data_IF_692682503068
#
_entry.id   IF_692682503068
#
_cell.length_a   1.000
_cell.length_b   1.000
_cell.length_c   1.000
_cell.angle_alpha   90.00
_cell.angle_beta   90.00
_cell.angle_gamma   90.00
#
_symmetry.space_group_name_H-M   'P 1'
#
loop_
_entity.id
_entity.type
_entity.pdbx_description
1 polymer ?
#
# COMPACT_ATOMS: atom_id res chain seq x y z
N UNK A 1 -11.38 13.10 27.85
CA UNK A 1 -10.85 12.89 26.23
C UNK A 1 -9.82 11.71 26.25
N UNK A 2 -9.87 10.41 25.69
CA UNK A 2 -9.44 9.32 26.24
C UNK A 2 -8.47 9.20 25.55
N UNK A 3 -6.80 9.40 26.16
CA UNK A 3 -5.53 9.71 26.00
C UNK A 3 -5.37 8.95 24.59
N UNK A 4 -5.35 7.35 24.61
CA UNK A 4 -5.40 6.65 23.39
C UNK A 4 -6.13 7.22 22.17
N UNK A 5 -7.65 7.66 22.04
CA UNK A 5 -8.04 8.35 20.94
C UNK A 5 -6.37 9.12 19.91
N UNK A 6 -6.42 9.92 20.94
CA UNK A 6 -5.15 11.16 20.44
C UNK A 6 -4.06 10.69 19.78
N UNK A 7 -3.12 9.63 20.74
CA UNK A 7 -1.97 8.60 20.34
C UNK A 7 -2.31 7.99 19.11
N UNK A 8 -3.62 7.69 19.13
CA UNK A 8 -3.83 6.71 17.61
C UNK A 8 -4.22 7.63 16.37
N UNK A 9 -4.12 9.21 16.82
CA UNK A 9 -4.41 10.07 15.53
C UNK A 9 -2.80 10.54 15.48
N UNK A 10 -2.19 10.40 16.49
CA UNK A 10 -0.82 11.05 16.14
C UNK A 10 0.03 9.96 15.77
N UNK A 11 -0.49 8.47 15.92
CA UNK A 11 0.34 7.44 15.41
C UNK A 11 0.12 7.61 13.45
N UNK A 12 -1.70 7.59 13.23
CA UNK A 12 -1.70 7.61 12.21
C UNK A 12 -1.17 8.53 11.17
N UNK A 13 -0.94 9.81 11.59
CA UNK A 13 -0.39 10.86 10.81
C UNK A 13 1.05 10.74 11.00
N UNK A 14 2.23 10.28 12.11
CA UNK A 14 3.42 9.89 12.24
C UNK A 14 3.74 8.86 10.64
N UNK A 15 2.74 7.67 10.67
CA UNK A 15 2.80 6.96 9.75
C UNK A 15 2.10 7.19 8.21
N UNK A 16 1.37 8.16 8.02
CA UNK A 16 0.40 8.78 6.78
C UNK A 16 -0.52 7.76 6.86
N UNK A 17 -1.14 7.12 7.45
CA UNK A 17 -2.10 6.17 7.27
C UNK A 17 -3.86 6.76 7.26
N UNK A 18 -4.24 6.63 6.02
CA UNK A 18 -5.29 7.79 5.62
C UNK A 18 -6.83 6.75 6.56
N UNK A 19 -6.72 5.74 6.45
CA UNK A 19 -7.53 4.81 6.84
C UNK A 19 -6.81 3.53 7.57
N UNK A 20 -7.85 3.51 9.24
CA UNK A 20 -7.43 2.16 10.00
C UNK A 20 -8.81 1.94 10.79
N UNK A 21 -8.72 0.41 10.31
CA UNK A 21 -10.04 -0.74 10.91
C UNK A 21 -8.88 -0.63 12.81
N UNK A 22 -9.99 -0.30 13.43
CA UNK A 22 -9.67 -1.01 15.17
C UNK A 22 -10.37 -1.77 15.44
N UNK A 23 -9.98 -2.79 16.40
CA UNK A 23 -10.38 -3.76 16.94
C UNK A 23 -10.43 -3.56 19.00
N UNK A 24 -10.71 -3.98 19.64
CA UNK A 24 -11.34 -4.27 20.95
C UNK A 24 -11.32 -2.62 21.47
N UNK A 25 -12.16 -1.71 20.87
CA UNK A 25 -11.94 -0.59 21.25
C UNK A 25 -12.80 -0.36 22.96
N UNK A 26 -13.62 -1.43 23.19
CA UNK A 26 -13.89 -1.23 24.41
C UNK A 26 -15.07 -0.28 24.53
N UNK A 27 -15.64 0.35 23.89
CA UNK A 27 -16.23 1.84 23.46
C UNK A 27 -17.73 0.95 23.35
N UNK A 28 -18.57 1.60 24.59
CA UNK A 28 -19.99 1.69 24.34
C UNK A 28 -20.53 2.31 23.41
N UNK A 29 -21.68 2.34 22.50
CA UNK A 29 -22.41 3.22 22.03
C UNK A 29 -22.16 2.72 20.24
N UNK A 30 -23.12 3.55 19.38
CA UNK A 30 -22.81 3.55 18.10
C UNK A 30 -22.60 4.75 17.67
N UNK A 31 -21.53 5.61 17.43
CA UNK A 31 -21.36 6.64 17.27
C UNK A 31 -20.17 6.92 15.89
N UNK A 32 -19.87 8.04 16.19
CA UNK A 32 -18.79 8.38 15.40
C UNK A 32 -18.59 10.19 16.04
N UNK A 33 -16.94 10.42 16.21
CA UNK A 33 -16.17 11.20 16.79
C UNK A 33 -15.00 11.28 16.38
N UNK A 34 -14.77 13.30 16.77
CA UNK A 34 -13.12 13.32 16.47
C UNK A 34 -12.30 13.12 17.39
N UNK A 35 -10.73 12.23 17.07
CA UNK A 35 -9.96 11.92 17.96
C UNK A 35 -8.98 12.85 17.60
N UNK A 36 -9.04 13.98 17.11
CA UNK A 36 -7.75 14.92 17.00
C UNK A 36 -6.67 14.89 15.63
N UNK A 37 -6.02 15.63 15.49
CA UNK A 37 -4.62 15.74 14.33
C UNK A 37 -5.66 15.28 12.83
N UNK A 38 -6.85 16.07 12.70
CA UNK A 38 -7.22 15.65 11.45
C UNK A 38 -8.46 13.95 11.37
N UNK A 39 -8.49 13.39 12.24
CA UNK A 39 -8.96 11.77 12.12
C UNK A 39 -10.62 11.90 12.52
N UNK A 40 -11.36 11.01 12.48
CA UNK A 40 -12.59 10.60 12.83
C UNK A 40 -12.73 9.39 13.05
N UNK A 41 -13.77 8.54 14.08
CA UNK A 41 -13.39 7.31 13.91
C UNK A 41 -15.32 7.37 14.35
N UNK A 42 -15.52 6.24 13.39
CA UNK A 42 -16.66 5.75 13.40
C UNK A 42 -16.41 4.11 14.35
N UNK A 43 -17.50 4.15 15.15
CA UNK A 43 -17.01 2.42 16.04
C UNK A 43 -18.35 2.10 16.38
N UNK A 44 -18.37 1.12 16.64
CA UNK A 44 -19.72 0.37 17.60
C UNK A 44 -19.28 -0.72 18.51
N UNK A 45 -19.87 -0.61 19.71
CA UNK A 45 -19.37 -1.84 20.56
C UNK A 45 -20.81 -1.81 21.73
N UNK A 46 -21.22 -2.70 22.46
CA UNK A 46 -22.06 -2.73 23.19
C UNK A 46 -21.94 -2.98 24.72
N UNK A 47 -20.82 -3.49 24.85
CA UNK A 47 -19.77 -3.49 26.49
C UNK A 47 -18.77 -2.75 26.17
N UNK A 48 -18.49 -1.83 27.50
CA UNK A 48 -17.20 -1.09 27.54
C UNK A 48 -15.89 -1.99 28.87
N UNK A 49 -16.41 -3.24 28.42
CA UNK A 49 -15.67 -4.02 28.87
C UNK A 49 -14.78 -5.08 27.67
N UNK A 50 -15.67 -5.03 27.13
CA UNK A 50 -15.40 -6.08 25.98
C UNK A 50 -15.35 -5.66 24.53
N UNK A 51 -14.99 -6.65 23.29
CA UNK A 51 -15.22 -6.42 22.18
C UNK A 51 -14.90 -4.76 21.54
N UNK A 52 -15.66 -4.67 20.54
CA UNK A 52 -15.83 -3.28 20.40
C UNK A 52 -15.19 -3.24 18.51
N UNK A 53 -15.63 -2.80 17.70
CA UNK A 53 -15.03 -2.43 16.51
C UNK A 53 -15.25 -0.94 15.68
N UNK A 54 -14.19 -0.46 14.98
CA UNK A 54 -13.77 0.97 14.84
C UNK A 54 -13.47 0.83 13.77
N UNK A 55 -13.62 2.19 12.61
CA UNK A 55 -12.66 2.30 11.43
C UNK A 55 -12.47 4.20 11.84
N UNK A 56 -10.96 4.68 11.17
CA UNK A 56 -11.04 6.12 11.84
C UNK A 56 -10.70 6.49 10.45
N UNK A 57 -10.75 7.35 9.93
CA UNK A 57 -10.74 8.14 8.70
C UNK A 57 -10.19 9.31 8.55
N UNK A 58 -9.02 9.32 7.95
CA UNK A 58 -8.60 10.82 7.82
C UNK A 58 -9.80 11.73 7.42
N UNK A 59 -9.71 13.15 7.91
CA UNK A 59 -10.71 14.17 7.65
C UNK A 59 -11.39 14.26 5.82
N UNK A 60 -10.41 14.61 5.55
CA UNK A 60 -10.44 14.13 3.70
C UNK A 60 -11.38 12.95 3.15
N UNK A 61 -11.06 12.28 3.78
CA UNK A 61 -12.61 10.56 3.77
C UNK A 61 -13.81 10.72 4.36
N UNK A 62 -13.39 11.65 5.51
CA UNK A 62 -15.01 11.75 5.99
C UNK A 62 -15.70 11.93 5.31
N UNK A 63 -15.88 13.01 4.69
CA UNK A 63 -16.73 14.15 3.74
C UNK A 63 -16.97 13.06 2.51
N UNK A 64 -16.31 12.30 2.36
CA UNK A 64 -16.56 10.53 1.12
C UNK A 64 -17.13 9.65 1.23
N UNK A 65 -17.88 9.03 2.68
CA UNK A 65 -18.57 8.51 3.46
C UNK A 65 -19.69 8.92 2.67
N UNK A 66 -20.41 7.53 2.31
CA UNK A 66 -21.77 7.26 1.93
C UNK A 66 -22.48 6.23 2.66
N UNK A 67 -21.64 5.58 3.53
CA UNK A 67 -22.87 4.62 4.26
C UNK A 67 -22.07 4.47 5.53
N UNK A 68 -22.52 3.97 6.42
CA UNK A 68 -21.66 3.52 7.66
C UNK A 68 -22.87 2.68 8.02
N UNK A 69 -22.61 0.97 8.20
CA UNK A 69 -23.11 -0.53 8.64
C UNK A 69 -22.57 -0.70 9.69
N UNK A 70 -23.62 -1.06 11.29
CA UNK A 70 -22.59 -1.17 12.10
C UNK A 70 -23.44 -2.76 12.47
N UNK A 71 -23.16 -3.61 12.24
CA UNK A 71 -23.60 -5.21 11.74
C UNK A 71 -23.89 -5.47 13.74
N UNK A 72 -22.62 -5.73 14.34
CA UNK A 72 -22.52 -6.39 15.55
C UNK A 72 -20.73 -5.60 16.48
N UNK A 73 -20.58 -5.81 17.04
CA UNK A 73 -19.46 -5.24 18.21
C UNK A 73 -18.32 -5.86 17.70
N UNK A 74 -18.50 -6.98 16.73
CA UNK A 74 -17.54 -7.52 16.16
C UNK A 74 -17.30 -7.64 14.59
N UNK A 75 -18.01 -6.88 13.91
CA UNK A 75 -18.43 -6.42 12.25
C UNK A 75 -18.91 -5.28 11.87
N UNK A 76 -18.49 -4.15 11.02
CA UNK A 76 -18.97 -2.79 10.92
C UNK A 76 -18.11 -2.53 9.58
N UNK A 77 -18.84 -1.87 8.53
CA UNK A 77 -18.32 -1.36 7.49
C UNK A 77 -18.63 0.15 7.05
N UNK A 78 -17.76 0.55 6.21
CA UNK A 78 -17.85 2.31 5.49
C UNK A 78 -18.04 2.20 4.11
N UNK A 79 -18.80 2.76 4.01
CA UNK A 79 -18.78 2.81 1.81
C UNK A 79 -18.46 4.07 1.94
N UNK A 80 -17.52 4.38 0.95
CA UNK A 80 -16.43 5.20 0.38
C UNK A 80 -17.14 6.04 -0.78
N UNK A 81 -17.16 7.07 -1.34
CA UNK A 81 -16.85 7.12 -2.86
C UNK A 81 -15.92 8.21 -2.97
N UNK A 82 -14.78 7.56 -3.19
CA UNK A 82 -13.13 8.31 -3.98
C UNK A 82 -12.68 8.49 -5.19
N UNK A 83 -13.21 9.76 -5.94
CA UNK A 83 -12.96 10.05 -7.15
C UNK A 83 -13.60 8.60 -8.19
N UNK A 84 -15.18 8.99 -7.82
CA UNK A 84 -15.73 7.87 -8.82
C UNK A 84 -15.98 6.44 -8.65
N UNK A 85 -14.73 6.00 -7.53
CA UNK A 85 -14.33 4.66 -7.04
C UNK A 85 -15.16 4.33 -6.11
N UNK A 86 -16.36 3.13 -5.65
CA UNK A 86 -17.05 3.22 -4.55
C UNK A 86 -16.08 1.78 -3.86
N UNK A 87 -15.69 2.27 -2.78
CA UNK A 87 -14.67 1.66 -1.75
C UNK A 87 -15.75 1.23 -0.55
N UNK A 88 -15.34 -0.10 -0.23
CA UNK A 88 -16.26 -1.11 1.31
C UNK A 88 -14.96 -1.10 1.77
N UNK A 89 -14.71 -0.57 3.45
CA UNK A 89 -13.87 -1.12 4.19
C UNK A 89 -14.43 -1.28 5.32
N UNK A 90 -14.40 -2.61 5.25
CA UNK A 90 -15.34 -3.57 6.68
C UNK A 90 -13.95 -3.31 7.69
N UNK A 91 -14.50 -3.69 8.92
CA UNK A 91 -13.87 -4.13 9.82
C UNK A 91 -14.10 -5.10 10.84
N UNK A 92 -13.46 -5.88 10.73
CA UNK A 92 -13.77 -7.73 11.62
C UNK A 92 -12.81 -7.70 12.38
N UNK A 93 -13.71 -8.48 14.15
CA UNK A 93 -12.74 -9.00 15.00
C UNK A 93 -13.96 -9.81 15.50
N UNK A 94 -12.76 -11.25 15.13
CA UNK A 94 -13.57 -12.76 15.16
C UNK A 94 -13.56 -12.91 16.89
N UNK A 95 -14.16 -14.28 16.77
CA UNK A 95 -13.88 -14.76 18.16
C UNK A 95 -12.66 -15.32 18.53
N UNK A 96 -12.17 -15.39 19.88
CA UNK A 96 -11.05 -16.32 20.11
C UNK A 96 -11.10 -17.52 19.97
N UNK A 97 -9.98 -18.73 20.13
CA UNK A 97 -10.15 -19.95 19.68
C UNK A 97 -10.78 -20.79 20.41
N UNK A 98 -11.21 -20.29 21.74
CA UNK A 98 -11.61 -21.27 22.61
C UNK A 98 -13.17 -20.74 23.16
N UNK A 99 -13.24 -19.68 22.39
CA UNK A 99 -15.05 -19.18 22.00
C UNK A 99 -15.89 -20.60 21.42
N UNK A 100 -17.34 -20.51 21.99
CA UNK A 100 -18.14 -21.49 21.45
C UNK A 100 -18.29 -21.31 20.09
N UNK A 101 -18.71 -22.19 19.70
CA UNK A 101 -18.84 -22.41 17.69
C UNK A 101 -19.97 -21.73 17.23
N UNK A 102 -20.96 -21.80 17.91
CA UNK A 102 -22.27 -20.51 17.73
C UNK A 102 -21.87 -18.97 17.09
N UNK A 103 -20.83 -18.92 18.68
CA UNK A 103 -20.11 -17.48 18.62
C UNK A 103 -19.69 -17.27 17.12
N UNK A 104 -18.42 -18.20 16.53
CA UNK A 104 -17.61 -18.20 15.59
C UNK A 104 -18.50 -18.63 13.81
N UNK A 105 -19.63 -19.46 14.22
CA UNK A 105 -20.50 -19.12 12.81
C UNK A 105 -21.16 -17.96 12.84
N UNK A 106 -21.95 -17.53 14.36
CA UNK A 106 -22.32 -15.65 13.83
C UNK A 106 -21.64 -15.18 13.46
N UNK A 107 -20.07 -14.81 13.93
CA UNK A 107 -19.43 -13.71 12.83
C UNK A 107 -19.20 -13.95 11.54
N UNK A 108 -18.82 -15.34 11.21
CA UNK A 108 -18.95 -15.36 9.80
C UNK A 108 -20.10 -15.60 8.77
N UNK A 109 -20.98 -15.60 9.38
CA UNK A 109 -22.61 -15.37 9.02
C UNK A 109 -22.63 -13.93 8.95
N UNK A 110 -22.61 -13.01 9.70
CA UNK A 110 -22.56 -11.32 9.81
C UNK A 110 -21.34 -10.87 8.82
N UNK A 111 -20.79 -11.36 8.30
CA UNK A 111 -19.19 -10.55 7.29
C UNK A 111 -19.61 -11.38 6.19
N UNK A 112 -20.56 -12.61 5.90
CA UNK A 112 -21.23 -13.00 4.89
C UNK A 112 -22.33 -12.22 3.82
N UNK A 113 -23.04 -11.98 5.45
CA UNK A 113 -24.04 -11.09 5.09
C UNK A 113 -23.79 -9.28 4.52
N UNK A 114 -22.62 -8.72 5.00
CA UNK A 114 -21.43 -7.34 4.49
C UNK A 114 -21.30 -7.74 2.88
N UNK A 115 -20.84 -9.08 2.86
CA UNK A 115 -20.09 -9.27 1.74
C UNK A 115 -21.10 -9.11 0.34
N UNK A 116 -22.01 -10.03 0.77
CA UNK A 116 -23.12 -9.80 -0.20
C UNK A 116 -23.82 -8.85 -1.08
N UNK A 117 -24.07 -7.63 0.49
CA UNK A 117 -24.46 -7.08 0.61
C UNK A 117 -23.35 -6.02 -0.54
N UNK A 118 -22.54 -6.20 -1.03
CA UNK A 118 -21.59 -5.29 -1.91
C UNK A 118 -21.62 -5.41 -2.99
N UNK A 119 -22.23 -4.86 -4.16
CA UNK A 119 -21.96 -5.41 -5.26
C UNK A 119 -20.59 -5.74 -6.01
N UNK A 120 -20.16 -6.68 -6.90
CA UNK A 120 -19.22 -7.48 -6.98
C UNK A 120 -18.24 -6.39 -8.02
N UNK A 121 -18.65 -5.37 -8.70
CA UNK A 121 -17.82 -4.08 -9.51
C UNK A 121 -17.30 -3.27 -8.21
N UNK A 122 -17.77 -3.00 -7.05
CA UNK A 122 -17.23 -2.32 -6.19
C UNK A 122 -15.98 -2.84 -5.54
N UNK A 123 -14.99 -1.79 -4.89
CA UNK A 123 -13.65 -2.05 -4.08
C UNK A 123 -13.90 -2.80 -2.42
N UNK A 124 -13.53 -3.59 -2.37
CA UNK A 124 -13.64 -4.59 -0.61
C UNK A 124 -12.05 -4.03 -0.09
N UNK A 125 -12.15 -3.87 0.85
CA UNK A 125 -10.72 -3.99 1.66
C UNK A 125 -11.42 -4.42 3.45
N UNK A 126 -10.81 -5.17 3.83
CA UNK A 126 -11.05 -5.85 4.75
C UNK A 126 -9.98 -5.74 6.10
N UNK A 127 -10.18 -5.13 6.97
CA UNK A 127 -9.07 -5.00 8.44
C UNK A 127 -9.88 -5.53 9.34
N UNK A 128 -9.05 -7.04 9.38
CA UNK A 128 -10.06 -7.87 10.63
C UNK A 128 -8.53 -8.84 11.24
N UNK A 129 -9.05 -8.73 12.46
CA UNK A 129 -8.22 -9.72 13.34
C UNK A 129 -8.87 -11.10 13.17
N UNK A 130 -8.73 -12.39 13.06
CA UNK A 130 -8.57 -13.28 12.63
C UNK A 130 -8.68 -14.46 14.17
N UNK A 131 -7.37 -13.56 14.76
CA UNK A 131 -6.77 -14.52 15.75
C UNK A 131 -6.39 -16.06 15.59
N UNK A 132 -5.74 -15.76 13.99
CA UNK A 132 -5.29 -17.39 13.28
C UNK A 132 -4.01 -17.48 13.35
N UNK A 133 -3.10 -19.16 12.79
CA UNK A 133 -2.21 -19.29 12.20
C UNK A 133 -2.16 -19.49 11.11
N UNK A 134 -2.18 -19.56 9.66
CA UNK A 134 -2.32 -19.92 8.55
C UNK A 134 -0.75 -20.94 8.04
N UNK A 135 -1.16 -21.63 7.73
CA UNK A 135 -0.46 -22.94 7.06
C UNK A 135 -1.00 -22.29 5.09
N UNK A 136 0.26 -21.96 4.20
CA UNK A 136 -0.34 -21.77 2.82
C UNK A 136 -0.08 -23.19 2.24
N UNK A 137 -0.09 -24.31 2.39
CA UNK A 137 -0.39 -25.40 2.01
C UNK A 137 -1.57 -26.14 0.72
N UNK A 138 -1.77 -25.62 -0.32
CA UNK A 138 -3.16 -26.23 -1.14
C UNK A 138 -4.01 -25.21 -1.58
N UNK A 139 -3.79 -23.65 -1.06
CA UNK A 139 -4.55 -22.60 -1.07
C UNK A 139 -3.50 -21.23 -1.74
N UNK A 140 -2.87 -21.37 -2.77
CA UNK A 140 -2.46 -20.86 -3.72
C UNK A 140 -3.02 -20.09 -4.73
N UNK A 141 -4.52 -20.46 -4.78
CA UNK A 141 -6.04 -19.25 -5.08
C UNK A 141 -6.08 -18.14 -4.70
N UNK A 142 -6.18 -18.51 -3.12
CA UNK A 142 -6.51 -17.32 -2.21
C UNK A 142 -5.27 -16.76 -1.60
N UNK A 143 -4.24 -17.35 -1.31
CA UNK A 143 -3.13 -17.25 -0.69
C UNK A 143 -1.74 -17.01 -1.50
N UNK A 144 -0.85 -16.35 -1.19
CA UNK A 144 0.39 -15.98 -1.73
C UNK A 144 1.03 -16.96 -0.72
N UNK A 145 2.53 -17.10 -1.73
CA UNK A 145 3.50 -17.19 -1.43
C UNK A 145 4.15 -17.88 0.01
N UNK A 146 3.71 -16.73 0.71
CA UNK A 146 4.67 -15.85 2.12
C UNK A 146 4.11 -15.98 3.23
N UNK A 147 2.42 -16.96 3.30
CA UNK A 147 2.36 -17.36 4.07
C UNK A 147 2.48 -18.27 5.36
N UNK A 148 2.48 -18.22 6.55
CA UNK A 148 2.77 -19.09 7.91
C UNK A 148 2.41 -20.41 7.56
N UNK A 149 3.47 -21.49 7.97
CA UNK A 149 3.56 -22.94 7.47
C UNK A 149 2.31 -23.70 8.60
N UNK A 150 1.90 -23.42 9.31
CA UNK A 150 0.93 -24.72 10.22
C UNK A 150 -0.10 -24.04 10.31
N UNK A 151 -1.89 -24.18 9.41
CA UNK A 151 -3.35 -24.23 10.05
C UNK A 151 -3.67 -24.35 10.98
N UNK A 152 -4.45 -23.91 11.99
CA UNK A 152 -4.91 -24.19 12.70
C UNK A 152 -6.93 -24.36 12.42
N UNK A 153 -7.78 -24.43 12.94
CA UNK A 153 -9.15 -24.48 12.28
C UNK A 153 -9.92 -23.53 11.90
N UNK A 154 -9.43 -22.08 12.40
CA UNK A 154 -9.50 -21.17 12.37
C UNK A 154 -8.90 -20.32 11.43
N UNK A 155 -7.91 -20.78 10.97
CA UNK A 155 -6.98 -20.42 9.85
C UNK A 155 -8.03 -21.24 8.35
N UNK A 156 -8.50 -22.55 9.01
CA UNK A 156 -9.06 -22.83 7.80
C UNK A 156 -10.47 -21.93 7.59
N UNK A 157 -11.37 -21.48 8.84
CA UNK A 157 -12.11 -20.74 8.35
C UNK A 157 -12.06 -19.57 7.63
N UNK A 158 -10.78 -18.61 7.78
CA UNK A 158 -11.00 -17.85 6.97
C UNK A 158 -10.52 -18.26 5.75
N UNK A 159 -9.61 -19.25 5.52
CA UNK A 159 -9.40 -19.85 3.74
C UNK A 159 -10.59 -20.29 3.19
N UNK A 160 -11.46 -20.89 3.81
CA UNK A 160 -13.00 -20.94 3.52
C UNK A 160 -14.27 -20.07 2.94
N UNK A 161 -13.77 -19.48 4.02
CA UNK A 161 -14.39 -17.80 3.59
C UNK A 161 -13.83 -16.73 1.81
N UNK A 162 -12.68 -16.97 2.01
CA UNK A 162 -11.62 -16.04 0.73
C UNK A 162 -12.19 -16.76 -0.05
N UNK A 163 -11.73 -18.55 -0.16
CA UNK A 163 -12.38 -18.76 -1.30
C UNK A 163 -13.97 -18.83 -1.71
N UNK A 164 -14.72 -18.51 -0.95
CA UNK A 164 -16.47 -18.84 -1.62
C UNK A 164 -16.79 -17.33 -1.61
N UNK A 165 -16.16 -15.95 -0.97
CA UNK A 165 -15.95 -14.90 -1.70
C UNK A 165 -15.18 -14.18 -2.59
N UNK A 166 -14.33 -15.10 -3.28
CA UNK A 166 -13.45 -14.60 -4.09
C UNK A 166 -12.24 -13.45 -3.67
N UNK A 167 -11.80 -13.72 -2.67
CA UNK A 167 -11.05 -12.68 -1.62
C UNK A 167 -9.31 -13.17 -1.86
N UNK A 168 -8.95 -12.62 -1.47
CA UNK A 168 -7.21 -13.04 -1.64
C UNK A 168 -6.43 -12.19 -0.04
N UNK A 169 -5.91 -13.11 0.29
CA UNK A 169 -5.37 -13.05 2.02
C UNK A 169 -3.89 -12.60 1.70
N UNK A 170 -4.22 -10.65 1.54
CA UNK A 170 -3.17 -9.71 0.77
C UNK A 170 -1.58 -9.97 1.70
N UNK A 171 -1.54 -10.35 2.61
CA UNK A 171 -0.66 -10.08 3.51
C UNK A 171 0.51 -11.19 3.15
N UNK A 172 -0.41 -12.62 2.58
CA UNK A 172 0.52 -13.85 2.47
C UNK A 172 1.08 -13.97 0.59
N UNK A 173 0.76 -12.49 -0.36
CA UNK A 173 1.98 -12.41 -1.29
C UNK A 173 3.12 -11.26 -1.23
N UNK A 174 3.26 -10.79 0.16
CA UNK A 174 4.49 -9.97 -0.17
C UNK A 174 5.55 -10.62 0.77
N UNK A 175 6.93 -10.75 0.29
CA UNK A 175 8.04 -11.38 1.16
C UNK A 175 8.21 -10.16 1.45
N UNK A 176 8.30 -10.59 3.23
CA UNK A 176 9.02 -9.67 4.34
C UNK A 176 9.45 -10.47 5.44
N UNK A 177 10.27 -9.36 6.09
CA UNK A 177 11.26 -10.14 7.34
C UNK A 177 10.55 -10.56 8.49
N UNK A 178 10.80 -11.86 8.89
CA UNK A 178 9.93 -12.11 10.04
C UNK A 178 9.38 -11.43 10.62
N UNK A 179 9.99 -10.81 11.63
CA UNK A 179 9.43 -9.21 12.34
C UNK A 179 8.54 -8.45 11.74
N UNK A 180 8.42 -8.41 10.39
CA UNK A 180 7.22 -7.51 9.90
C UNK A 180 5.91 -8.26 9.66
N UNK A 181 6.03 -9.38 9.64
CA UNK A 181 5.20 -10.49 9.45
C UNK A 181 4.09 -11.37 10.46
N UNK A 182 5.22 -10.93 11.80
CA UNK A 182 4.30 -10.82 13.07
C UNK A 182 3.35 -9.92 13.81
N UNK A 183 2.03 -9.92 14.02
CA UNK A 183 0.90 -9.15 14.58
C UNK A 183 1.24 -9.28 15.96
N UNK A 184 1.47 -10.69 16.46
CA UNK A 184 1.28 -10.80 17.83
C UNK A 184 2.20 -11.33 18.64
N UNK A 185 2.58 -10.94 19.94
CA UNK A 185 4.00 -10.94 20.69
C UNK A 185 3.25 -11.57 22.16
N UNK A 186 3.64 -12.39 22.70
CA UNK A 186 2.80 -12.61 24.60
C UNK A 186 3.66 -13.97 25.19
N UNK A 187 4.32 -14.33 26.06
CA UNK A 187 4.93 -15.03 26.44
C UNK A 187 5.82 -16.06 25.47
N UNK A 188 6.45 -15.50 24.90
CA UNK A 188 7.79 -15.91 24.27
C UNK A 188 7.04 -16.93 22.41
N UNK A 189 5.19 -16.79 22.63
CA UNK A 189 4.79 -17.06 21.27
C UNK A 189 4.89 -15.51 20.15
N UNK A 190 4.97 -16.09 18.88
CA UNK A 190 5.22 -15.01 17.81
C UNK A 190 3.65 -15.73 16.85
N UNK A 191 2.85 -14.93 16.65
CA UNK A 191 1.69 -15.16 15.06
C UNK A 191 1.25 -13.91 14.52
N UNK A 192 0.54 -14.41 14.06
CA UNK A 192 0.22 -13.53 12.37
C UNK A 192 -1.45 -13.78 12.92
N UNK A 193 -2.21 -12.40 13.42
CA UNK A 193 -3.52 -12.49 13.95
C UNK A 193 -4.29 -11.42 13.30
N UNK A 194 -3.24 -10.59 12.70
CA UNK A 194 -4.14 -9.20 12.14
C UNK A 194 -3.94 -9.53 9.92
N UNK A 195 -5.22 -9.75 9.81
CA UNK A 195 -4.82 -9.71 7.92
C UNK A 195 -5.93 -8.56 7.50
N UNK A 196 -5.30 -8.57 6.25
CA UNK A 196 -5.75 -7.76 5.25
C UNK A 196 -6.27 -8.52 4.04
N UNK A 197 -7.45 -8.54 3.62
CA UNK A 197 -8.61 -9.50 2.51
C UNK A 197 -8.92 -8.12 1.79
N UNK A 198 -8.69 -8.41 0.58
CA UNK A 198 -9.51 -7.93 -0.87
C UNK A 198 -10.02 -8.74 -1.68
N UNK A 199 -10.79 -8.17 -2.47
CA UNK A 199 -11.72 -9.23 -3.82
C UNK A 199 -9.62 -9.33 -5.05
N UNK A 200 -10.24 -10.63 -4.96
CA UNK A 200 -9.35 -11.10 -5.85
C UNK A 200 -8.84 -10.66 -7.02
N UNK A 201 -10.39 -9.68 -7.95
CA UNK A 201 -10.02 -9.31 -8.84
C UNK A 201 -8.94 -7.43 -8.70
N UNK A 202 -9.22 -7.79 -7.56
CA UNK A 202 -8.17 -6.29 -7.21
C UNK A 202 -7.34 -5.90 -6.14
N UNK A 203 -6.42 -7.12 -6.59
CA UNK A 203 -5.23 -7.45 -5.57
C UNK A 203 -4.25 -6.75 -6.69
N UNK A 204 -4.12 -6.40 -7.26
CA UNK A 204 -3.28 -6.08 -8.30
C UNK A 204 -3.29 -4.40 -7.90
N UNK A 205 -4.53 -3.62 -7.37
CA UNK A 205 -4.55 -2.50 -7.29
C UNK A 205 -3.64 -2.33 -6.21
N UNK A 206 -3.31 -3.72 -5.10
CA UNK A 206 -2.51 -3.63 -3.87
C UNK A 206 -1.10 -3.34 -4.48
N UNK A 207 0.01 -2.44 -4.00
CA UNK A 207 1.51 -2.67 -4.20
C UNK A 207 2.15 -2.57 -2.98
N UNK A 208 1.65 -2.50 -2.10
CA UNK A 208 2.32 -3.27 -0.55
C UNK A 208 1.45 -4.15 0.73
N UNK A 209 1.62 -4.67 1.34
CA UNK A 209 1.30 -5.03 2.61
C UNK A 209 2.72 -5.33 3.59
N UNK A 210 2.34 -4.33 4.53
CA UNK A 210 3.23 -4.92 5.85
C UNK A 210 2.93 -4.74 7.21
N UNK A 211 3.41 -5.26 7.94
CA UNK A 211 3.13 -4.90 9.62
C UNK A 211 3.99 -3.91 9.87
N UNK A 212 3.59 -3.10 10.46
CA UNK A 212 4.31 -2.20 11.71
C UNK A 212 4.78 -2.26 12.52
N UNK A 213 6.12 -2.37 13.18
CA UNK A 213 6.98 -2.80 14.42
C UNK A 213 7.22 -1.50 15.03
N UNK A 214 7.22 -1.60 16.19
CA UNK A 214 8.16 -0.07 17.24
C UNK A 214 6.63 0.99 17.69
N UNK A 215 5.22 0.75 17.39
CA UNK A 215 4.54 1.56 18.29
C UNK A 215 3.83 1.45 19.37
N UNK A 216 3.91 2.31 20.26
CA UNK A 216 3.68 1.74 22.02
C UNK A 216 1.80 1.95 22.05
N UNK A 217 1.21 2.30 20.87
CA UNK A 217 -0.07 2.45 21.28
C UNK A 217 -0.49 1.35 21.46
N UNK A 218 -0.37 0.26 20.83
CA UNK A 218 -0.39 -1.29 21.16
C UNK A 218 0.62 -2.20 21.60
N UNK A 219 0.99 -2.51 22.49
CA UNK A 219 2.19 -2.94 22.78
C UNK A 219 2.22 -4.34 22.18
N UNK A 220 0.80 -4.93 22.15
CA UNK A 220 1.03 -6.62 21.81
C UNK A 220 0.54 -7.00 20.53
N UNK A 221 -0.04 -6.04 19.82
CA UNK A 221 -0.68 -6.06 18.71
C UNK A 221 0.20 -5.19 17.51
N UNK A 222 0.56 -5.92 16.05
CA UNK A 222 1.43 -4.85 14.99
C UNK A 222 0.07 -4.25 14.01
N UNK A 223 -0.02 -3.43 13.89
CA UNK A 223 -0.69 -2.43 12.86
C UNK A 223 -0.26 -3.19 11.27
N UNK A 224 -1.28 -3.81 11.00
CA UNK A 224 -0.94 -4.06 9.49
C UNK A 224 -1.40 -2.48 8.50
N UNK A 225 -0.51 -2.39 7.43
CA UNK A 225 -0.67 -1.04 6.39
C UNK A 225 -0.60 -1.84 4.90
N UNK A 226 -1.92 -1.60 4.40
CA UNK A 226 -1.71 -1.98 3.30
C UNK A 226 -2.09 -0.82 2.26
N UNK A 227 -0.87 -0.48 0.88
CA UNK A 227 -1.17 0.49 0.13
C UNK A 227 -1.98 0.13 -1.42
N UNK A 228 -2.69 1.19 -1.47
CA UNK A 228 -3.07 0.99 -2.98
C UNK A 228 -3.13 1.89 -4.05
N UNK A 229 -2.77 1.79 -5.56
CA UNK A 229 -1.81 2.59 -6.46
C UNK A 229 -2.20 3.05 -7.48
N UNK A 230 -2.45 1.91 -8.55
CA UNK A 230 -3.05 1.96 -10.04
C UNK A 230 -4.11 2.63 -10.73
N UNK A 231 -5.20 1.65 -10.64
CA UNK A 231 -6.02 2.65 -10.63
C UNK A 231 -6.56 3.79 -10.46
N UNK A 232 -6.21 4.31 -9.30
CA UNK A 232 -6.57 5.24 -8.45
C UNK A 232 -6.07 6.68 -9.70
N UNK A 233 -4.70 6.12 -9.47
CA UNK A 233 -4.06 7.41 -10.75
C UNK A 233 -4.64 7.43 -11.47
N UNK A 234 -5.19 7.06 -12.47
CA UNK A 234 -5.31 6.85 -13.91
C UNK A 234 -6.86 7.80 -13.61
N UNK A 235 -8.13 7.32 -12.57
CA UNK A 235 -9.18 8.05 -11.98
C UNK A 235 -8.68 9.51 -11.72
N UNK A 236 -7.72 9.94 -11.09
CA UNK A 236 -7.38 10.96 -10.59
C UNK A 236 -6.72 11.80 -11.51
N UNK A 237 -6.28 11.40 -12.48
CA UNK A 237 -5.90 12.07 -13.50
C UNK A 237 -6.66 12.48 -14.92
N UNK A 238 -8.14 11.99 -14.31
CA UNK A 238 -9.12 12.19 -15.65
C UNK A 238 -9.42 11.44 -16.84
N UNK A 239 -9.04 10.17 -16.18
CA UNK A 239 -9.13 9.04 -17.04
C UNK A 239 -10.34 8.64 -17.60
N UNK A 240 -11.14 8.66 -18.59
CA UNK A 240 -12.51 8.34 -18.77
C UNK A 240 -12.90 6.07 -18.33
N UNK A 241 -13.52 6.40 -17.60
CA UNK A 241 -14.02 4.90 -16.79
C UNK A 241 -13.62 4.08 -18.12
N UNK A 242 -14.17 4.09 -18.99
CA UNK A 242 -14.35 3.16 -20.31
C UNK A 242 -12.55 2.41 -20.40
N UNK A 243 -11.50 3.46 -20.44
CA UNK A 243 -10.13 3.18 -20.29
C UNK A 243 -9.37 2.55 -19.34
N UNK A 244 -9.95 3.04 -18.07
CA UNK A 244 -9.68 2.18 -16.65
C UNK A 244 -10.44 1.04 -16.90
N UNK A 245 -11.46 0.63 -17.32
CA UNK A 245 -11.95 -0.79 -17.53
C UNK A 245 -11.11 -1.68 -18.11
N UNK A 246 -10.84 -1.05 -19.39
CA UNK A 246 -10.14 -1.76 -20.39
C UNK A 246 -8.73 -1.89 -20.04
N UNK A 247 -7.96 -1.24 -19.35
CA UNK A 247 -6.43 -1.49 -18.42
C UNK A 247 -6.98 -2.25 -17.40
N UNK A 248 -7.98 -2.11 -16.92
CA UNK A 248 -8.09 -3.15 -15.58
C UNK A 248 -8.16 -4.44 -16.18
N UNK A 249 -8.89 -4.91 -17.22
CA UNK A 249 -8.98 -6.37 -17.47
C UNK A 249 -8.00 -6.46 -18.57
N UNK A 250 -6.81 -5.63 -18.98
CA UNK A 250 -5.78 -6.26 -19.24
C UNK A 250 -4.73 -6.54 -18.57
N UNK A 251 -4.69 -6.04 -17.37
CA UNK A 251 -3.87 -6.31 -16.17
C UNK A 251 -4.38 -7.90 -15.24
N UNK A 252 -5.99 -8.28 -15.24
CA UNK A 252 -6.57 -9.24 -14.65
C UNK A 252 -5.94 -10.37 -14.84
N UNK A 253 -5.84 -11.16 -16.33
CA UNK A 253 -5.35 -12.20 -16.68
C UNK A 253 -4.23 -12.33 -17.55
N UNK A 254 -3.24 -11.01 -17.06
CA UNK A 254 -1.92 -11.22 -17.72
C UNK A 254 -1.02 -12.66 -17.13
N UNK A 255 -0.65 -13.38 -18.52
CA UNK A 255 0.62 -14.13 -17.86
C UNK A 255 1.20 -14.09 -18.97
N UNK A 256 2.95 -14.32 -18.48
CA UNK A 256 4.37 -14.28 -19.51
C UNK A 256 4.84 -15.01 -19.71
N UNK A 257 5.67 -15.47 -20.73
CA UNK A 257 6.68 -16.57 -20.83
C UNK A 257 7.53 -15.45 -21.71
N UNK A 258 9.06 -16.22 -20.78
CA UNK A 258 9.72 -15.68 -21.74
C UNK A 258 10.70 -16.49 -22.61
N UNK A 259 11.30 -15.74 -23.82
CA UNK A 259 11.98 -16.41 -24.44
C UNK A 259 13.60 -16.63 -24.48
N UNK A 260 13.71 -17.19 -23.88
CA UNK A 260 15.64 -17.75 -24.08
C UNK A 260 15.97 -18.08 -25.03
N UNK A 261 17.45 -18.50 -25.58
CA UNK A 261 18.49 -18.97 -25.72
C UNK A 261 18.14 -20.32 -26.20
N UNK A 262 17.93 -20.93 -24.98
CA UNK A 262 17.33 -22.57 -24.84
C UNK A 262 15.87 -22.73 -25.20
N UNK A 263 15.05 -21.80 -25.69
CA UNK A 263 13.47 -22.09 -25.55
C UNK A 263 12.61 -21.25 -24.94
N UNK A 264 11.80 -21.45 -24.82
CA UNK A 264 10.54 -20.48 -23.95
C UNK A 264 10.29 -21.37 -22.60
N UNK A 265 10.14 -20.47 -21.78
CA UNK A 265 9.81 -20.84 -20.25
C UNK A 265 8.60 -20.95 -19.78
N UNK A 266 8.44 -21.73 -18.62
CA UNK A 266 6.81 -22.02 -18.69
C UNK A 266 6.10 -20.74 -18.32
N UNK A 267 4.62 -20.58 -18.52
CA UNK A 267 3.80 -19.77 -18.09
C UNK A 267 3.66 -18.97 -16.76
N UNK A 268 3.88 -17.53 -16.36
CA UNK A 268 3.81 -17.61 -14.92
C UNK A 268 3.47 -16.45 -14.92
N UNK A 269 2.40 -16.14 -13.81
CA UNK A 269 1.44 -14.80 -13.96
C UNK A 269 2.33 -13.57 -13.20
N UNK A 270 1.48 -12.19 -13.88
CA UNK A 270 2.20 -11.04 -13.14
C UNK A 270 1.88 -10.77 -12.19
N UNK A 271 2.25 -10.41 -11.22
CA UNK A 271 1.85 -9.77 -10.19
C UNK A 271 1.90 -8.56 -9.29
N UNK A 272 2.97 -7.25 -10.51
CA UNK A 272 2.97 -6.33 -10.02
C UNK A 272 4.21 -5.93 -11.53
N UNK A 273 3.97 -4.58 -11.54
CA UNK A 273 5.05 -3.38 -12.46
C UNK A 273 3.85 -3.72 -13.71
N UNK A 274 4.65 -3.26 -14.48
CA UNK A 274 3.98 -2.53 -15.94
C UNK A 274 3.81 -3.68 -16.98
N UNK A 275 3.10 -3.77 -17.99
CA UNK A 275 3.43 -4.62 -18.93
C UNK A 275 4.91 -4.30 -19.99
N UNK A 276 5.44 -4.98 -19.94
CA UNK A 276 6.71 -4.84 -20.79
C UNK A 276 6.12 -5.59 -22.66
N UNK A 277 6.80 -4.54 -23.00
CA UNK A 277 6.49 -3.83 -24.35
C UNK A 277 4.88 -3.66 -24.91
N UNK A 278 4.53 -3.35 -23.88
CA UNK A 278 2.70 -2.60 -23.91
C UNK A 278 3.25 -1.23 -24.14
N UNK A 279 1.93 -0.60 -25.55
CA UNK A 279 2.04 0.61 -25.74
C UNK A 279 1.68 1.54 -25.01
N UNK A 280 0.56 1.09 -24.28
CA UNK A 280 0.10 1.45 -22.84
C UNK A 280 0.79 1.61 -21.85
N UNK A 281 1.90 0.77 -21.69
CA UNK A 281 3.06 1.07 -20.11
C UNK A 281 3.16 2.49 -20.06
N UNK A 282 3.92 3.26 -21.13
CA UNK A 282 4.38 4.45 -21.10
C UNK A 282 3.85 5.60 -20.71
N UNK A 283 2.57 5.12 -20.53
CA UNK A 283 1.33 6.47 -20.74
C UNK A 283 1.16 5.99 -19.08
N UNK A 284 0.67 4.59 -18.88
CA UNK A 284 0.35 4.39 -17.41
C UNK A 284 1.28 4.58 -16.64
N UNK A 285 2.90 4.48 -16.77
CA UNK A 285 3.68 4.59 -15.76
C UNK A 285 4.05 6.16 -15.89
N UNK A 286 4.04 7.19 -16.66
CA UNK A 286 3.77 8.49 -16.76
C UNK A 286 2.56 9.43 -15.81
N UNK A 287 1.00 8.54 -15.55
CA UNK A 287 0.25 9.01 -14.75
C UNK A 287 1.04 8.37 -13.38
N UNK A 288 1.25 7.54 -13.36
CA UNK A 288 1.73 7.27 -11.96
C UNK A 288 2.82 7.91 -11.32
N UNK A 289 3.72 8.17 -12.55
CA UNK A 289 5.12 9.42 -11.97
C UNK A 289 4.91 10.59 -11.69
N UNK A 290 3.59 11.57 -12.40
CA UNK A 290 2.72 12.74 -12.25
C UNK A 290 2.40 12.67 -11.18
N UNK A 291 1.53 11.87 -10.34
CA UNK A 291 1.03 11.65 -9.02
C UNK A 291 1.87 11.33 -8.05
N UNK A 292 3.10 10.93 -8.72
CA UNK A 292 4.43 10.26 -7.20
C UNK A 292 4.86 12.19 -7.09
N UNK A 293 5.01 12.27 -8.24
CA UNK A 293 5.90 13.85 -8.23
C UNK A 293 4.98 14.72 -7.88
N UNK A 294 4.26 14.98 -8.03
CA UNK A 294 3.53 15.87 -7.48
C UNK A 294 3.91 17.04 -5.96
N UNK A 295 4.12 16.45 -5.10
CA UNK A 295 4.49 16.84 -3.90
C UNK A 295 6.05 17.90 -4.11
N UNK A 296 6.86 16.96 -4.56
CA UNK A 296 8.40 17.36 -5.22
C UNK A 296 8.80 17.96 -6.27
N UNK A 297 7.94 17.61 -7.16
CA UNK A 297 8.58 18.52 -8.57
C UNK A 297 8.26 19.97 -8.69
N UNK A 298 9.70 20.53 -8.95
CA UNK A 298 9.98 21.93 -9.21
C UNK A 298 9.61 22.41 -10.24
N UNK A 299 9.66 24.12 -10.71
CA UNK A 299 9.43 24.13 -12.15
C UNK A 299 10.67 23.82 -13.00
N UNK A 300 10.92 23.82 -14.29
CA UNK A 300 12.11 23.40 -14.81
C UNK A 300 12.56 25.09 -14.68
N UNK A 301 13.93 25.10 -14.56
CA UNK A 301 14.75 24.26 -14.76
C UNK A 301 15.55 23.06 -13.63
N UNK A 302 15.04 23.56 -12.53
CA UNK A 302 15.05 23.13 -10.95
C UNK A 302 14.92 21.38 -10.80
N UNK A 303 13.64 20.50 -11.39
CA UNK A 303 13.50 19.39 -11.70
C UNK A 303 12.93 19.29 -13.42
N UNK A 304 13.65 18.49 -14.02
CA UNK A 304 13.27 17.82 -15.27
C UNK A 304 13.19 16.41 -15.32
N UNK A 305 11.87 15.99 -15.31
CA UNK A 305 11.93 14.19 -15.69
C UNK A 305 11.47 13.75 -17.00
N UNK A 306 12.33 12.62 -17.40
CA UNK A 306 11.44 12.16 -18.99
C UNK A 306 11.67 10.56 -18.97
N UNK A 307 10.49 10.40 -18.77
CA UNK A 307 10.16 8.78 -18.68
C UNK A 307 10.90 8.11 -17.14
N UNK A 308 11.42 7.25 -17.04
CA UNK A 308 12.89 6.97 -15.61
C UNK A 308 13.39 7.58 -15.78
N UNK A 309 13.98 8.93 -15.93
CA UNK A 309 15.27 9.54 -15.87
C UNK A 309 15.00 10.47 -14.37
N UNK A 310 15.07 11.54 -13.47
CA UNK A 310 14.66 12.51 -12.85
C UNK A 310 16.53 13.65 -12.94
N UNK A 311 16.08 14.29 -13.64
CA UNK A 311 17.48 15.59 -13.08
C UNK A 311 17.03 16.55 -12.18
N UNK A 312 17.61 16.74 -11.07
CA UNK A 312 17.24 16.99 -10.18
C UNK A 312 18.89 18.94 -10.08
N UNK A 313 18.25 19.98 -10.48
CA UNK A 313 19.37 20.73 -10.47
C UNK A 313 18.92 21.38 -8.82
N UNK A 314 20.07 22.19 -8.59
CA UNK A 314 20.34 23.01 -7.20
C UNK A 314 21.45 23.87 -7.21
N UNK A 315 21.32 25.25 -6.55
CA UNK A 315 22.30 25.80 -6.40
C UNK A 315 23.81 25.99 -5.48
N UNK A 316 23.19 24.79 -4.21
CA UNK A 316 24.38 23.82 -3.21
C UNK A 316 23.96 22.72 -3.60
N UNK A 317 25.26 22.06 -3.06
CA UNK A 317 25.39 20.13 -3.10
C UNK A 317 24.38 20.10 -2.15
N UNK A 318 24.33 20.40 -0.46
CA UNK A 318 23.46 20.39 0.35
C UNK A 318 22.01 20.48 -0.20
N UNK A 319 21.27 21.57 -0.94
CA UNK A 319 20.06 21.36 -1.86
C UNK A 319 20.12 20.01 -2.07
N UNK A 320 20.26 19.68 -3.30
CA UNK A 320 20.76 18.43 -4.03
C UNK A 320 20.83 17.39 -3.31
N UNK A 321 21.23 17.09 -1.88
CA UNK A 321 20.83 16.06 -1.38
C UNK A 321 19.75 15.86 -0.37
N UNK A 322 18.98 17.10 -0.20
CA UNK A 322 17.64 17.46 0.68
C UNK A 322 17.10 16.70 -0.53
N UNK A 323 16.89 17.44 -1.50
CA UNK A 323 16.17 17.07 -2.63
C UNK A 323 15.91 15.75 -3.44
N UNK A 324 17.09 15.02 -3.49
CA UNK A 324 17.68 13.73 -3.40
C UNK A 324 16.76 12.63 -2.49
N UNK A 325 16.32 13.22 -1.05
CA UNK A 325 16.18 12.49 -0.16
C UNK A 325 15.00 12.71 -0.45
N UNK A 326 13.87 13.86 -0.29
CA UNK A 326 12.55 14.27 -1.04
C UNK A 326 12.36 12.98 -1.62
N UNK A 327 12.55 13.08 -2.74
CA UNK A 327 12.51 12.13 -3.95
C UNK A 327 12.58 10.96 -3.70
N UNK A 328 13.52 10.26 -2.91
CA UNK A 328 13.83 9.25 -2.57
C UNK A 328 12.60 8.51 -1.98
N UNK A 329 11.87 9.31 -0.63
CA UNK A 329 10.81 9.43 0.32
C UNK A 329 10.09 9.14 -0.87
N UNK A 330 9.53 10.28 -1.24
CA UNK A 330 8.19 10.64 -2.41
C UNK A 330 8.05 9.29 -2.89
N UNK A 331 9.01 8.42 -4.04
CA UNK A 331 9.20 7.31 -4.73
C UNK A 331 9.25 5.69 -4.17
N UNK A 332 9.55 5.77 -2.56
CA UNK A 332 10.10 4.75 -2.33
C UNK A 332 8.80 4.23 -1.39
N UNK A 333 8.20 5.81 -0.65
CA UNK A 333 7.26 5.86 0.21
C UNK A 333 5.83 4.41 -0.77
N UNK A 334 6.02 5.06 -2.44
CA UNK A 334 5.19 4.65 -3.12
C UNK A 334 5.59 2.61 -3.98
N UNK A 335 6.59 2.27 -3.30
CA UNK A 335 7.44 0.98 -3.72
C UNK A 335 8.25 1.44 -4.88
N UNK A 336 8.27 2.21 -5.12
CA UNK A 336 9.62 2.64 -6.50
C UNK A 336 11.00 3.10 -6.11
N UNK A 337 11.92 1.96 -6.27
CA UNK A 337 13.69 2.31 -5.61
C UNK A 337 13.88 3.20 -6.60
N UNK A 338 14.70 4.22 -6.27
CA UNK A 338 15.90 4.96 -6.73
C UNK A 338 17.29 3.54 -7.02
N UNK A 339 17.62 3.50 -8.16
CA UNK A 339 18.59 2.69 -8.82
C UNK A 339 20.17 3.46 -8.56
N UNK A 340 20.21 3.40 -7.49
CA UNK A 340 21.65 3.99 -6.53
C UNK A 340 23.42 3.66 -7.45
N UNK A 341 23.41 2.09 -8.28
CA UNK A 341 24.03 2.40 -9.19
C UNK A 341 23.97 2.86 -10.43
N UNK A 342 23.00 3.83 -10.58
CA UNK A 342 22.38 4.48 -12.43
C UNK A 342 22.37 5.91 -11.83
N UNK A 343 22.64 6.44 -10.37
CA UNK A 343 22.38 7.84 -10.09
C UNK A 343 23.88 8.69 -9.65
N UNK A 344 24.05 8.97 -10.41
CA UNK A 344 25.11 10.40 -10.85
C UNK A 344 24.86 11.84 -10.44
N UNK A 345 26.14 12.47 -9.96
CA UNK A 345 25.76 14.12 -10.07
C UNK A 345 27.39 14.38 -10.39
N UNK A 346 26.93 15.61 -11.18
CA UNK A 346 27.59 16.39 -11.81
C UNK A 346 27.41 18.10 -11.25
N UNK A 347 29.21 18.97 -10.93
CA UNK A 347 28.83 19.92 -10.73
C UNK A 347 29.26 21.17 -11.73
N UNK A 348 28.44 22.14 -12.00
CA UNK A 348 28.82 22.75 -13.02
C UNK A 348 29.70 23.95 -12.37
N UNK A 349 30.66 24.87 -13.28
CA UNK A 349 31.60 25.91 -13.07
C UNK A 349 31.90 25.80 -11.37
N UNK A 350 32.18 24.64 -11.14
CA UNK A 350 32.58 24.50 -9.42
C UNK A 350 33.67 24.94 -9.08
N UNK A 351 34.37 25.87 -8.52
CA UNK A 351 36.05 26.68 -8.40
C UNK A 351 36.47 25.71 -6.55
N UNK A 352 35.30 25.18 -6.31
CA UNK A 352 36.38 24.12 -5.23
C UNK A 352 35.67 22.28 -4.68
N UNK A 353 36.85 22.02 -5.26
CA UNK A 353 36.68 20.62 -5.52
C UNK A 353 35.86 19.70 -4.03
N UNK A 354 35.69 19.92 -2.81
CA UNK A 354 35.88 19.28 -1.81
C UNK A 354 35.22 18.62 -1.02
N UNK A 355 33.91 18.28 -2.03
CA UNK A 355 33.14 17.74 -1.57
C UNK A 355 31.62 16.50 -2.26
N UNK A 356 31.49 16.00 -1.33
CA UNK A 356 30.77 14.42 -2.06
C UNK A 356 29.16 14.55 -2.25
N UNK A 357 28.35 14.15 -2.92
CA UNK A 357 26.92 14.32 -2.72
C UNK A 357 26.83 12.85 -2.33
N UNK A 358 25.83 12.60 -1.14
CA UNK A 358 25.00 11.52 -0.41
C UNK A 358 23.74 11.54 -0.50
N UNK A 359 23.33 10.08 -0.55
CA UNK A 359 21.72 9.68 -0.79
C UNK A 359 21.51 8.40 -0.08
N UNK A 360 21.11 8.23 1.20
CA UNK A 360 21.10 7.57 1.88
C UNK A 360 22.52 7.44 3.11
N UNK A 361 22.92 8.71 3.09
CA UNK A 361 24.56 8.58 3.50
C UNK A 361 25.88 7.55 3.37
N UNK A 362 25.33 6.93 1.95
CA UNK A 362 26.48 6.92 0.91
C UNK A 362 26.64 7.92 0.01
N UNK A 363 28.05 7.59 -0.67
CA UNK A 363 28.47 8.97 -1.59
C UNK A 363 27.65 8.23 -3.27
N UNK A 364 27.59 9.54 -4.19
CA UNK A 364 26.73 9.30 -5.24
C UNK A 364 27.97 9.70 -6.08
N UNK A 365 27.65 8.96 -7.38
CA UNK A 365 28.98 8.85 -8.47
C UNK A 365 29.03 10.20 -9.17
N UNK A 366 29.92 11.43 -9.29
CA UNK A 366 30.25 12.51 -9.27
C UNK A 366 30.62 11.78 -11.08
N UNK A 367 30.52 12.49 -12.01
CA UNK A 367 30.80 12.94 -13.32
C UNK A 367 31.23 14.29 -13.66
N UNK A 368 31.84 13.64 -14.73
CA UNK A 368 32.09 15.08 -15.68
C UNK A 368 31.41 15.72 -16.54
N UNK A 369 30.70 14.58 -17.49
CA UNK A 369 29.47 14.53 -18.40
C UNK A 369 28.27 13.62 -17.94
N UNK A 370 27.09 14.34 -18.26
CA UNK A 370 25.87 13.44 -18.51
C UNK A 370 25.13 13.31 -20.33
N UNK A 371 24.81 12.32 -20.15
CA UNK A 371 24.10 11.98 -21.68
C UNK A 371 22.51 12.12 -20.76
N UNK A 372 21.57 13.23 -21.54
CA UNK A 372 20.09 13.30 -21.32
C UNK A 372 19.51 13.54 -22.80
N UNK A 373 18.25 12.43 -22.49
CA UNK A 373 18.07 13.31 -24.13
C UNK A 373 18.31 13.11 -25.43
N UNK A 374 19.69 12.26 -25.13
CA UNK A 374 20.18 11.60 -26.56
C UNK A 374 21.35 13.35 -26.76
N UNK A 375 21.29 14.13 -25.50
CA UNK A 375 21.90 15.67 -25.44
C UNK A 375 23.40 15.02 -24.54
N UNK A 376 24.38 15.35 -24.45
CA UNK A 376 25.82 15.05 -23.50
C UNK A 376 25.86 16.92 -22.98
N UNK A 377 25.52 16.73 -21.83
CA UNK A 377 25.82 18.14 -21.05
C UNK A 377 27.68 17.76 -20.04
N UNK A 378 28.21 19.13 -20.57
CA UNK A 378 29.44 18.74 -19.59
C UNK A 378 29.15 19.69 -18.33
N UNK A 379 30.46 19.36 -17.58
CA UNK A 379 30.49 20.27 -16.39
C UNK A 379 31.39 21.73 -16.59
N UNK A 380 31.83 22.36 -17.59
CA UNK A 380 31.83 23.44 -18.36
C UNK A 380 31.08 24.39 -18.72
N UNK A 381 29.40 23.92 -18.85
CA UNK A 381 28.40 23.83 -19.03
C UNK A 381 27.57 24.08 -20.98
N UNK A 382 28.96 23.40 -21.21
CA UNK A 382 28.91 23.22 -22.72
C UNK A 382 28.20 21.94 -23.15
N UNK A 383 27.32 21.97 -24.22
CA UNK A 383 26.34 20.99 -24.53
C UNK A 383 27.20 20.05 -25.97
N UNK A 384 27.92 18.73 -26.17
CA UNK A 384 28.67 18.34 -27.17
C UNK A 384 28.21 18.82 -28.46
N UNK A 385 29.01 19.03 -29.61
CA UNK A 385 28.62 18.72 -30.66
C UNK A 385 27.69 17.65 -31.00
N UNK A 386 26.84 17.40 -31.44
CA UNK A 386 26.16 15.90 -31.74
C UNK A 386 26.02 15.86 -33.24
N UNK A 387 26.83 15.97 -34.31
CA UNK A 387 26.33 15.46 -35.46
C UNK A 387 28.30 14.98 -35.48
N UNK A 388 28.81 13.83 -35.77
CA UNK A 388 29.17 13.39 -36.52
C UNK A 388 28.74 13.16 -37.45
N UNK A 389 29.40 13.66 -39.07
CA UNK A 389 29.54 13.90 -40.57
C UNK A 389 29.17 12.24 -41.03
#
# INVERSE_FOLDING_TARGET
MTGKGRELADMMERRKVDILCVQETRWKGSKSRSIGAGFKLFYYGVDSKRNGVGVVLKEEFVRKVLEVKRVSDRVMSLKLEIEGVMLNVVSGYAPQVGCELEEKERFWSELDEVMVSIPTGERVVIGADFNVGEGNKGDEEVMGKFGVKERNLEGQMVVDFTKRMDMAVVNTYFQKREEHRVTYKSGGRRTQVDYILCRRSTLKEISDCKVVVGESVARQQGMVVCRMTLMVCMRKSGVAEKYVTVVQDMYERSRIVVRCAVGQTEEFKVEVGLHQGSAVSPFLFAIVMDQLSEEVRQESPWTMMFAYDIVICSESREQVEESLEKWRFALERRGMKISRSKTEYMCVNEREGSGTVRLQGEEVKKVQKFKYLGSTVQSNGECGKEVKK
#
